data_IF_716345008942
#
_entry.id   IF_716345008942
#
_cell.length_a   1.000
_cell.length_b   1.000
_cell.length_c   1.000
_cell.angle_alpha   90.00
_cell.angle_beta   90.00
_cell.angle_gamma   90.00
#
_symmetry.space_group_name_H-M   'P 1'
#
loop_
_entity.id
_entity.type
_entity.pdbx_description
1 polymer ?
#
# COMPACT_ATOMS: atom_id res chain seq x y z
N UNK A 1 13.66 5.81 11.92
CA UNK A 1 14.27 5.92 10.95
C UNK A 1 12.97 4.89 9.70
N UNK A 2 12.15 5.85 8.18
CA UNK A 2 11.65 5.16 7.46
C UNK A 2 12.26 5.22 6.28
N UNK A 3 11.99 3.45 5.76
CA UNK A 3 12.47 3.08 4.42
C UNK A 3 11.46 2.62 3.10
N UNK A 4 11.82 3.30 1.88
CA UNK A 4 11.17 3.09 1.29
C UNK A 4 11.86 2.79 -0.50
N UNK A 5 11.01 1.97 -1.05
CA UNK A 5 10.97 1.38 -2.21
C UNK A 5 11.85 2.42 -3.31
N UNK A 6 11.58 3.50 -3.20
CA UNK A 6 12.11 4.74 -4.10
C UNK A 6 13.83 4.85 -3.52
N UNK A 7 14.03 4.67 -2.41
CA UNK A 7 15.43 4.92 -2.32
C UNK A 7 16.09 3.86 -2.35
N UNK A 8 17.16 3.75 -3.50
CA UNK A 8 18.17 2.74 -4.08
C UNK A 8 19.06 2.30 -2.88
N UNK A 9 19.23 3.38 -2.20
CA UNK A 9 21.01 2.84 -1.69
C UNK A 9 20.27 2.83 -0.01
N UNK A 10 19.40 2.72 0.48
CA UNK A 10 19.39 1.71 2.00
C UNK A 10 18.37 1.10 1.98
N UNK A 11 17.07 1.33 1.25
CA UNK A 11 16.64 0.36 0.80
C UNK A 11 16.25 -1.43 0.83
N UNK A 12 16.15 -2.04 2.29
CA UNK A 12 16.31 -3.27 1.82
C UNK A 12 14.71 -4.27 1.25
N UNK A 13 15.24 -4.97 -0.17
CA UNK A 13 14.14 -5.05 -0.35
C UNK A 13 13.10 -6.45 0.33
N UNK A 14 14.29 -7.06 0.78
CA UNK A 14 13.49 -8.24 1.59
C UNK A 14 12.70 -7.76 2.79
N UNK A 15 13.05 -6.85 3.46
CA UNK A 15 12.32 -6.26 4.29
C UNK A 15 10.84 -5.54 4.19
N UNK A 16 10.66 -5.09 2.79
CA UNK A 16 9.70 -4.84 2.05
C UNK A 16 8.05 -4.85 2.70
N UNK A 17 7.20 -4.19 2.98
CA UNK A 17 6.27 -4.66 3.18
C UNK A 17 4.92 -4.07 2.10
N UNK A 18 3.65 -4.44 2.07
CA UNK A 18 3.03 -4.03 1.16
C UNK A 18 2.77 -2.78 0.53
N UNK A 19 2.87 -1.65 1.29
CA UNK A 19 2.98 -0.04 0.77
C UNK A 19 4.05 0.30 -0.03
N UNK A 20 5.24 -0.84 -0.10
CA UNK A 20 6.75 -0.37 -0.21
C UNK A 20 7.59 0.14 0.71
N UNK A 21 6.94 0.12 1.99
CA UNK A 21 7.71 1.02 2.94
C UNK A 21 7.83 0.11 4.26
N UNK A 22 8.43 0.20 4.89
CA UNK A 22 8.78 -0.19 6.55
C UNK A 22 9.59 0.62 7.12
N UNK A 23 9.18 0.69 8.76
CA UNK A 23 9.70 1.80 9.55
C UNK A 23 10.53 1.28 10.71
N UNK A 24 11.72 1.13 10.84
CA UNK A 24 12.55 0.61 12.17
C UNK A 24 12.24 2.11 13.43
N UNK A 25 11.25 2.12 14.23
CA UNK A 25 11.05 2.58 15.81
C UNK A 25 12.56 2.72 16.40
N UNK A 26 12.55 3.56 16.98
CA UNK A 26 12.92 3.57 18.02
C UNK A 26 12.66 3.72 19.60
N UNK A 27 12.66 3.14 20.48
CA UNK A 27 12.05 3.09 22.01
C UNK A 27 11.58 4.78 22.13
N UNK A 28 10.60 4.87 22.80
CA UNK A 28 9.98 6.55 22.87
C UNK A 28 9.51 6.72 21.77
N UNK A 29 9.53 6.36 20.59
CA UNK A 29 8.64 6.56 19.31
C UNK A 29 7.12 6.27 19.29
N UNK A 30 6.54 7.12 19.01
CA UNK A 30 4.82 7.39 18.95
C UNK A 30 4.49 7.61 17.64
N UNK A 31 3.05 7.52 16.96
CA UNK A 31 1.97 7.65 16.07
C UNK A 31 1.03 7.84 16.15
N UNK A 32 0.73 8.78 15.95
CA UNK A 32 -1.24 8.86 16.48
C UNK A 32 -2.17 9.48 15.16
N UNK A 33 -2.77 8.53 14.92
CA UNK A 33 -4.22 8.24 14.01
C UNK A 33 -5.54 9.21 14.76
N UNK A 34 -6.20 10.26 14.11
CA UNK A 34 -7.12 11.16 14.47
C UNK A 34 -8.58 10.61 13.37
N UNK A 35 -9.80 10.34 13.32
CA UNK A 35 -10.79 10.73 12.88
C UNK A 35 -11.10 11.84 12.47
N UNK A 36 -11.13 11.93 11.23
CA UNK A 36 -11.50 13.53 10.41
C UNK A 36 -13.44 13.56 9.87
N UNK A 37 -13.49 14.32 10.04
CA UNK A 37 -14.98 14.76 9.87
C UNK A 37 -15.24 15.87 8.77
N UNK A 38 -13.93 16.57 8.18
CA UNK A 38 -14.10 17.29 6.68
C UNK A 38 -14.82 16.98 6.36
N UNK A 39 -15.26 15.87 5.42
CA UNK A 39 -15.97 15.32 4.57
C UNK A 39 -16.77 14.81 4.73
N UNK A 40 -16.85 14.21 5.53
CA UNK A 40 -18.42 13.63 5.73
C UNK A 40 -18.83 13.78 7.92
N UNK A 41 -19.70 13.79 8.39
CA UNK A 41 -19.42 14.06 9.51
C UNK A 41 -19.58 12.69 10.17
N UNK A 42 -19.50 11.58 9.70
CA UNK A 42 -19.48 9.83 10.70
C UNK A 42 -18.06 9.69 10.45
N UNK A 43 -17.18 10.43 9.80
CA UNK A 43 -15.83 9.94 10.04
C UNK A 43 -14.99 10.49 10.78
N UNK A 44 -15.19 10.91 11.92
CA UNK A 44 -14.73 11.36 13.11
C UNK A 44 -14.21 10.38 14.11
N UNK A 45 -15.01 8.89 13.93
CA UNK A 45 -14.82 7.98 14.69
C UNK A 45 -14.42 6.46 13.65
N UNK A 46 -14.80 5.27 14.45
CA UNK A 46 -14.35 4.23 13.67
C UNK A 46 -14.46 3.65 14.64
N UNK A 47 -14.88 1.73 14.90
CA UNK A 47 -14.63 0.97 15.62
C UNK A 47 -13.54 -0.23 15.68
N UNK A 48 -12.14 0.00 15.30
CA UNK A 48 -11.00 -0.93 14.87
C UNK A 48 -10.40 0.12 15.28
N UNK A 49 -8.88 -0.12 15.54
CA UNK A 49 -7.38 0.16 15.31
C UNK A 49 -6.50 -0.69 15.40
N UNK A 50 -5.72 -0.35 14.21
CA UNK A 50 -4.73 -1.75 14.12
C UNK A 50 -3.47 -1.33 13.83
N UNK A 51 -2.33 -2.11 14.08
CA UNK A 51 -1.17 -1.60 13.99
C UNK A 51 -0.10 -2.79 13.70
N UNK A 52 0.48 -3.05 11.82
CA UNK A 52 1.18 -4.00 11.62
C UNK A 52 2.10 -3.76 11.64
N UNK A 53 3.09 -5.05 12.00
CA UNK A 53 4.53 -5.06 12.12
C UNK A 53 5.25 -6.76 12.32
N UNK A 54 6.68 -6.82 11.41
CA UNK A 54 6.92 -8.42 12.33
C UNK A 54 8.09 -7.85 13.08
N UNK A 55 8.39 -9.12 14.32
CA UNK A 55 9.55 -8.53 15.28
C UNK A 55 10.03 -10.13 15.47
N UNK A 56 11.43 -9.61 14.94
CA UNK A 56 12.75 -11.07 15.43
C UNK A 56 12.56 -11.41 16.93
N UNK A 57 12.37 -10.44 17.89
CA UNK A 57 12.54 -10.88 19.24
C UNK A 57 11.31 -9.83 19.53
N UNK A 58 11.63 -10.04 21.20
CA UNK A 58 10.44 -9.26 21.83
C UNK A 58 10.29 -7.90 21.83
N UNK A 59 8.83 -7.43 21.89
CA UNK A 59 7.90 -6.27 21.44
C UNK A 59 7.85 -5.71 22.58
N UNK A 60 7.41 -4.60 22.80
CA UNK A 60 6.41 -4.06 23.72
C UNK A 60 5.98 -2.82 22.94
N UNK A 61 4.98 -2.47 23.47
CA UNK A 61 3.56 -1.61 22.52
C UNK A 61 2.91 -1.18 23.63
N UNK A 62 2.52 0.55 23.59
CA UNK A 62 1.63 0.91 24.48
C UNK A 62 0.08 1.42 23.59
N UNK A 63 -0.86 1.09 23.43
CA UNK A 63 -1.71 2.09 22.83
C UNK A 63 -3.13 2.62 23.77
N UNK A 64 -2.87 4.17 23.59
CA UNK A 64 -4.06 5.22 24.10
C UNK A 64 -5.34 5.34 23.13
N UNK A 65 -6.75 4.91 23.54
CA UNK A 65 -7.68 5.48 22.56
C UNK A 65 -8.28 6.72 23.10
N UNK A 66 -8.76 7.67 22.48
CA UNK A 66 -9.35 8.74 22.51
C UNK A 66 -8.27 9.09 24.08
N UNK A 67 -8.50 10.15 24.90
CA UNK A 67 -7.88 10.33 26.11
C UNK A 67 -8.26 9.59 27.65
N UNK A 68 -8.55 8.21 26.85
CA UNK A 68 -8.39 7.19 28.20
C UNK A 68 -7.00 6.49 28.82
N UNK A 69 -6.99 5.82 29.34
CA UNK A 69 -5.64 5.37 30.05
C UNK A 69 -4.96 4.35 28.84
N UNK A 70 -3.31 4.37 29.09
CA UNK A 70 -2.65 3.45 27.87
C UNK A 70 -2.97 2.22 28.35
N UNK A 71 -3.07 1.27 27.16
CA UNK A 71 -2.93 -0.32 27.65
C UNK A 71 -0.97 -0.81 26.37
N UNK A 72 -0.88 -1.79 27.69
CA UNK A 72 0.35 -2.32 27.39
C UNK A 72 0.08 -3.64 26.39
N UNK A 73 1.16 -3.80 25.23
CA UNK A 73 1.16 -5.16 24.98
C UNK A 73 2.56 -5.83 25.19
N UNK A 74 2.89 -7.05 25.46
CA UNK A 74 3.76 -7.78 25.00
C UNK A 74 3.73 -8.77 24.08
N UNK A 75 4.67 -8.64 23.60
CA UNK A 75 4.93 -10.02 22.46
C UNK A 75 6.04 -10.39 22.44
N UNK A 76 6.16 -11.93 22.59
CA UNK A 76 7.59 -12.74 22.01
C UNK A 76 7.84 -12.42 20.45
N UNK A 77 9.02 -13.10 19.84
CA UNK A 77 9.20 -13.18 19.12
C UNK A 77 8.59 -13.61 17.88
N UNK A 78 8.49 -13.33 16.58
CA UNK A 78 7.91 -14.31 15.58
C UNK A 78 8.23 -13.98 14.03
N UNK A 79 8.16 -15.39 13.36
CA UNK A 79 8.39 -15.02 12.22
C UNK A 79 7.30 -14.92 11.14
N UNK A 80 6.35 -13.78 11.92
CA UNK A 80 5.25 -14.21 10.76
C UNK A 80 4.69 -12.37 11.12
N UNK A 81 3.96 -11.68 10.18
CA UNK A 81 3.63 -10.99 10.28
C UNK A 81 2.46 -11.20 11.48
N UNK A 82 2.61 -9.84 12.75
CA UNK A 82 1.54 -9.63 13.80
C UNK A 82 0.76 -8.58 13.57
N UNK A 83 -0.55 -8.54 13.78
CA UNK A 83 -1.07 -7.88 14.13
C UNK A 83 -1.67 -7.29 15.96
N UNK A 84 -2.25 -6.37 16.43
CA UNK A 84 -2.69 -5.67 17.51
C UNK A 84 -3.56 -5.05 17.06
N UNK A 85 -4.81 -4.87 17.40
CA UNK A 85 -5.99 -4.60 16.54
C UNK A 85 -7.10 -4.41 18.46
N UNK A 86 -7.31 -2.95 18.32
CA UNK A 86 -8.16 -2.52 19.39
C UNK A 86 -9.39 -2.15 18.85
N UNK A 87 -10.81 -2.33 20.26
CA UNK A 87 -12.02 -2.25 19.49
C UNK A 87 -12.80 -1.05 20.02
N UNK A 88 -13.54 -0.44 19.82
CA UNK A 88 -14.18 0.48 20.69
C UNK A 88 -14.80 1.66 19.48
N UNK A 89 -15.16 2.60 20.44
CA UNK A 89 -15.24 4.20 19.67
C UNK A 89 -14.20 4.64 19.37
N UNK A 90 -13.78 5.07 18.80
CA UNK A 90 -12.41 5.47 18.65
C UNK A 90 -11.96 6.70 17.56
N UNK A 91 -12.15 8.03 18.09
CA UNK A 91 -11.70 9.41 17.57
C UNK A 91 -10.34 9.30 17.49
N UNK A 92 -9.34 9.00 18.39
CA UNK A 92 -8.26 8.70 18.41
C UNK A 92 -7.51 7.75 18.51
N UNK A 93 -6.29 7.33 18.05
CA UNK A 93 -5.50 6.40 18.73
C UNK A 93 -4.04 6.58 18.88
N UNK A 94 -3.48 6.59 20.20
CA UNK A 94 -1.60 6.76 19.63
C UNK A 94 -1.19 5.53 19.84
N UNK A 95 -0.21 4.75 19.15
CA UNK A 95 0.30 3.78 19.13
C UNK A 95 1.78 4.29 19.89
N UNK A 96 2.56 4.08 21.08
CA UNK A 96 3.82 4.42 21.85
C UNK A 96 4.76 2.53 21.36
N UNK A 97 6.17 3.09 21.10
CA UNK A 97 6.74 2.40 20.94
C UNK A 97 8.21 2.44 22.46
N UNK A 98 7.49 1.37 23.30
CA UNK A 98 8.01 1.00 25.01
C UNK A 98 9.29 -0.09 24.49
N UNK A 99 9.61 -0.79 23.72
CA UNK A 99 10.56 -1.47 23.22
C UNK A 99 10.57 -2.25 22.39
N UNK A 100 11.39 -2.31 20.78
CA UNK A 100 11.12 -2.67 19.63
C UNK A 100 12.50 -2.80 18.90
N UNK A 101 13.74 -4.01 19.54
CA UNK A 101 14.34 -4.17 19.15
C UNK A 101 14.36 -5.09 17.73
N UNK A 102 14.77 -4.92 16.73
CA UNK A 102 14.47 -5.60 15.29
C UNK A 102 13.33 -5.80 15.07
N UNK A 103 12.74 -5.01 14.92
CA UNK A 103 10.66 -4.92 14.46
C UNK A 103 10.96 -3.79 13.36
N UNK A 104 10.29 -4.47 12.74
CA UNK A 104 9.85 -3.45 11.78
C UNK A 104 8.51 -3.64 11.07
N UNK A 105 7.86 -1.91 10.87
CA UNK A 105 6.38 -1.48 11.92
C UNK A 105 6.16 -1.20 9.79
N UNK A 106 5.04 -1.82 9.52
CA UNK A 106 4.78 -1.80 8.26
C UNK A 106 3.54 -0.66 8.13
N UNK A 107 2.34 -0.48 8.68
CA UNK A 107 1.37 0.40 8.74
C UNK A 107 0.27 0.11 9.78
N UNK A 108 -0.54 1.08 9.84
CA UNK A 108 -1.63 1.20 10.64
C UNK A 108 -3.10 0.97 10.15
N UNK A 109 -3.95 1.01 10.65
CA UNK A 109 -5.54 1.44 10.04
C UNK A 109 -6.24 1.78 11.16
N UNK A 110 -7.25 2.54 10.95
CA UNK A 110 -8.67 2.87 11.57
C UNK A 110 -9.70 2.48 10.84
N UNK A 111 -10.44 1.69 10.88
CA UNK A 111 -12.21 0.95 10.09
C UNK A 111 -13.02 1.25 10.77
N UNK A 112 -14.06 1.06 10.06
CA UNK A 112 -15.50 0.89 10.69
C UNK A 112 -15.37 -0.99 10.55
N UNK A 113 -16.55 -1.21 11.33
CA UNK A 113 -17.09 -2.73 10.82
C UNK A 113 -18.06 -3.61 9.71
N UNK A 114 -18.44 -2.20 9.04
CA UNK A 114 -19.09 -2.33 7.59
C UNK A 114 -19.07 -1.44 7.18
N UNK A 115 -19.41 -1.58 6.02
CA UNK A 115 -19.64 -0.85 4.81
C UNK A 115 -17.78 -1.11 3.88
N UNK A 116 -17.61 -0.39 2.90
CA UNK A 116 -16.20 -0.42 2.25
C UNK A 116 -14.87 -0.21 3.17
N UNK A 117 -13.95 -0.59 2.93
CA UNK A 117 -13.00 -0.23 3.64
C UNK A 117 -11.42 0.23 2.35
N UNK A 118 -11.23 0.76 2.33
CA UNK A 118 -10.12 1.70 1.53
C UNK A 118 -8.75 1.53 1.53
N UNK A 119 -8.05 1.01 1.58
CA UNK A 119 -6.43 1.36 1.73
C UNK A 119 -5.72 2.20 0.63
N UNK A 120 -4.83 2.99 0.76
CA UNK A 120 -4.33 3.64 -0.10
C UNK A 120 -3.11 3.00 -0.12
N UNK A 121 -2.25 2.09 -1.11
CA UNK A 121 -0.76 2.46 -0.97
C UNK A 121 -0.25 3.04 -2.28
N UNK A 122 -0.93 4.38 -2.87
CA UNK A 122 0.20 4.84 -4.12
C UNK A 122 1.50 5.46 -3.21
N UNK A 123 2.40 4.96 -4.53
CA UNK A 123 3.69 5.29 -4.62
C UNK A 123 3.99 6.39 -5.58
N UNK A 124 4.22 8.08 -5.21
CA UNK A 124 4.97 8.64 -5.91
C UNK A 124 5.71 8.22 -6.67
N UNK A 125 5.91 8.21 -8.51
CA UNK A 125 6.73 8.17 -8.89
C UNK A 125 7.21 6.83 -9.48
N UNK A 126 6.09 5.60 -8.85
CA UNK A 126 5.96 4.62 -9.38
C UNK A 126 5.62 4.28 -10.95
N UNK A 127 6.05 3.06 -11.08
CA UNK A 127 5.36 2.73 -12.98
C UNK A 127 5.14 0.95 -12.11
N UNK A 128 4.04 0.69 -11.12
CA UNK A 128 3.89 -0.51 -10.63
C UNK A 128 5.22 -1.80 -10.56
N UNK A 129 6.17 -1.82 -11.63
CA UNK A 129 6.78 -2.66 -11.72
C UNK A 129 7.76 -3.40 -10.49
N UNK A 130 7.88 -2.34 -9.43
CA UNK A 130 8.31 -2.80 -8.30
C UNK A 130 7.76 -3.84 -7.28
N UNK A 131 6.32 -4.06 -7.39
CA UNK A 131 5.19 -4.58 -6.83
C UNK A 131 6.03 -6.74 -6.82
N UNK A 132 6.11 -6.77 -8.26
CA UNK A 132 6.90 -7.91 -8.40
C UNK A 132 7.90 -8.27 -7.17
N UNK A 133 8.48 -7.19 -6.75
CA UNK A 133 9.86 -7.35 -5.85
C UNK A 133 9.43 -7.95 -4.37
N UNK A 134 8.40 -7.36 -3.76
CA UNK A 134 7.70 -7.78 -2.24
C UNK A 134 7.70 -9.23 -2.52
N UNK A 135 8.34 -9.54 -0.81
CA UNK A 135 8.31 -11.03 -0.90
C UNK A 135 7.14 -11.00 -0.86
N UNK A 136 6.59 -12.72 -1.55
CA UNK A 136 5.66 -13.51 -1.45
C UNK A 136 4.78 -13.71 -0.16
N UNK A 137 5.79 -14.15 0.76
CA UNK A 137 5.55 -14.90 2.13
C UNK A 137 4.74 -13.34 2.64
N UNK A 138 5.63 -12.03 2.47
CA UNK A 138 4.91 -11.22 3.27
C UNK A 138 3.76 -11.11 2.65
N UNK A 139 3.25 -10.53 1.09
CA UNK A 139 2.20 -10.75 0.85
C UNK A 139 1.22 -11.63 1.59
N UNK A 140 1.24 -12.44 1.41
CA UNK A 140 0.30 -13.77 1.88
C UNK A 140 -0.31 -13.45 3.19
N UNK A 141 1.03 -12.83 4.52
CA UNK A 141 0.79 -12.52 5.64
C UNK A 141 -0.36 -11.77 5.90
N UNK A 142 -0.17 -10.49 4.47
CA UNK A 142 -0.85 -9.35 4.79
C UNK A 142 -2.46 -10.32 4.72
N UNK A 143 -2.25 -10.78 3.38
CA UNK A 143 -3.63 -11.39 3.13
C UNK A 143 -4.51 -11.84 4.18
N UNK A 144 -3.65 -12.98 5.04
CA UNK A 144 -4.46 -13.46 6.17
C UNK A 144 -4.80 -12.47 7.35
N UNK A 145 -4.14 -11.34 7.80
CA UNK A 145 -4.38 -10.46 8.65
C UNK A 145 -5.36 -9.10 8.21
N UNK A 146 -5.28 -9.19 6.62
CA UNK A 146 -5.79 -7.83 6.45
C UNK A 146 -6.14 -8.18 4.54
N UNK A 147 -7.40 -9.22 4.40
CA UNK A 147 -8.29 -9.86 3.45
C UNK A 147 -8.32 -8.37 2.39
N UNK A 148 -8.47 -8.79 1.00
CA UNK A 148 -8.20 -8.22 -0.19
C UNK A 148 -9.73 -8.06 -0.88
N UNK A 149 -10.64 -7.63 -1.08
CA UNK A 149 -11.91 -7.83 -1.89
C UNK A 149 -11.25 -8.08 -3.44
N UNK A 150 -11.01 -6.34 -3.47
CA UNK A 150 -10.38 -5.73 -5.10
C UNK A 150 -9.08 -5.27 -4.65
N UNK A 151 -8.28 -5.37 -6.06
CA UNK A 151 -6.65 -4.68 -6.06
C UNK A 151 -7.38 -3.95 -7.27
N UNK A 152 -7.06 -2.48 -6.61
CA UNK A 152 -6.87 -1.32 -8.28
C UNK A 152 -5.47 -1.07 -8.78
N UNK A 153 -5.53 -1.45 -9.56
CA UNK A 153 -3.87 -1.20 -10.12
C UNK A 153 -3.84 0.55 -10.67
N UNK A 154 -3.42 1.47 -10.33
CA UNK A 154 -4.02 3.35 -11.02
C UNK A 154 -2.50 3.08 -11.38
N UNK A 155 -1.72 3.08 -12.77
CA UNK A 155 -0.64 3.06 -13.35
C UNK A 155 -0.40 3.79 -14.48
N UNK A 156 0.96 4.42 -15.09
CA UNK A 156 1.32 4.69 -16.40
C UNK A 156 1.72 5.90 -16.64
N UNK A 157 1.44 7.23 -15.70
CA UNK A 157 1.52 8.34 -15.68
C UNK A 157 3.44 8.65 -15.86
N UNK A 158 4.01 7.62 -14.87
CA UNK A 158 5.62 7.59 -15.06
C UNK A 158 6.32 6.79 -15.68
N UNK A 159 5.46 6.28 -17.01
CA UNK A 159 5.78 5.59 -17.88
C UNK A 159 5.46 5.92 -19.11
N UNK A 160 4.41 7.05 -19.34
CA UNK A 160 4.35 7.62 -20.98
C UNK A 160 5.30 8.32 -20.90
N UNK A 161 5.45 8.59 -22.23
CA UNK A 161 6.32 9.58 -22.96
C UNK A 161 5.71 10.01 -24.21
N UNK A 162 6.00 11.56 -24.22
CA UNK A 162 5.33 11.76 -25.37
C UNK A 162 5.37 11.11 -26.89
N UNK A 163 6.79 10.49 -27.15
CA UNK A 163 6.42 9.71 -28.65
C UNK A 163 6.32 8.35 -28.19
N UNK A 164 6.31 8.10 -26.97
CA UNK A 164 6.20 6.26 -26.86
C UNK A 164 5.17 5.48 -27.60
N UNK A 165 6.16 4.56 -28.65
CA UNK A 165 5.60 3.69 -29.39
C UNK A 165 5.60 2.80 -28.98
N UNK A 166 6.40 2.23 -27.91
CA UNK A 166 6.91 0.52 -27.56
C UNK A 166 7.08 0.48 -25.97
N UNK A 167 5.83 -0.38 -25.36
CA UNK A 167 5.78 -0.43 -23.61
C UNK A 167 6.37 -1.95 -23.83
N UNK A 168 6.84 -2.95 -24.44
CA UNK A 168 6.76 -4.61 -24.20
C UNK A 168 7.13 -4.76 -23.20
N UNK A 169 8.40 -3.76 -22.29
CA UNK A 169 9.24 -4.32 -21.71
C UNK A 169 8.20 -3.71 -20.36
N UNK A 170 7.83 -2.60 -20.37
CA UNK A 170 6.63 -2.55 -19.14
C UNK A 170 5.31 -3.30 -19.10
N UNK A 171 4.84 -3.89 -20.05
CA UNK A 171 4.10 -4.91 -20.72
C UNK A 171 4.12 -6.28 -19.92
N UNK A 172 5.67 -6.87 -20.61
CA UNK A 172 6.13 -7.80 -19.55
C UNK A 172 6.50 -7.87 -18.06
N UNK A 173 6.55 -6.93 -17.99
CA UNK A 173 7.31 -6.12 -15.96
C UNK A 173 6.01 -6.29 -15.18
N UNK A 174 4.86 -5.74 -15.99
CA UNK A 174 3.70 -5.49 -15.35
C UNK A 174 2.56 -6.91 -14.90
N UNK A 175 2.91 -7.95 -16.16
CA UNK A 175 2.80 -8.71 -16.06
C UNK A 175 3.11 -9.81 -15.12
N UNK A 176 3.86 -9.58 -14.87
CA UNK A 176 4.59 -10.36 -13.75
C UNK A 176 4.21 -10.10 -12.56
N UNK A 177 4.04 -8.73 -12.57
CA UNK A 177 4.00 -8.29 -10.96
C UNK A 177 2.49 -8.30 -11.11
N UNK A 178 1.20 -8.62 -11.66
CA UNK A 178 -0.25 -8.94 -11.66
C UNK A 178 -0.04 -9.95 -11.62
N UNK A 179 0.65 -11.25 -12.41
CA UNK A 179 0.59 -12.62 -11.79
C UNK A 179 1.12 -12.88 -10.26
N UNK A 180 2.53 -12.28 -10.03
CA UNK A 180 2.54 -12.09 -8.39
C UNK A 180 1.94 -11.63 -7.51
N UNK A 181 0.54 -10.88 -7.78
CA UNK A 181 -0.27 -10.47 -6.80
C UNK A 181 -1.38 -11.87 -6.83
N UNK A 182 -2.02 -12.23 -7.71
CA UNK A 182 -2.66 -13.20 -8.55
C UNK A 182 -2.20 -14.29 -7.21
N UNK A 183 -0.76 -15.12 -6.83
CA UNK A 183 -0.63 -15.79 -6.16
C UNK A 183 -0.66 -15.63 -5.05
N UNK A 184 -0.48 -14.36 -4.52
CA UNK A 184 -0.37 -13.43 -3.09
C UNK A 184 -2.12 -13.11 -2.66
N UNK A 185 -3.34 -12.83 -3.05
CA UNK A 185 -4.39 -12.92 -3.19
C UNK A 185 -5.12 -13.50 -3.79
N UNK A 186 -5.23 -14.95 -3.83
CA UNK A 186 -6.04 -15.13 -4.96
C UNK A 186 -7.49 -15.54 -4.85
N UNK A 187 -8.44 -14.87 -4.26
CA UNK A 187 -9.38 -14.48 -3.52
C UNK A 187 -9.64 -13.36 -4.32
N UNK A 188 -8.88 -12.40 -4.24
CA UNK A 188 -9.06 -10.72 -5.08
C UNK A 188 -9.73 -10.56 -6.23
N UNK A 189 -10.12 -9.85 -6.67
CA UNK A 189 -10.34 -9.42 -8.01
C UNK A 189 -9.29 -7.82 -8.11
N UNK A 190 -8.94 -8.29 -9.64
CA UNK A 190 -7.86 -7.08 -9.71
C UNK A 190 -8.52 -6.68 -10.71
N UNK A 191 -8.39 -5.30 -10.78
CA UNK A 191 -8.59 -4.16 -11.46
C UNK A 191 -7.41 -3.23 -12.26
N UNK A 192 -7.04 -3.27 -13.41
CA UNK A 192 -6.32 -2.40 -13.90
C UNK A 192 -6.92 -0.94 -14.58
N UNK A 193 -6.71 0.23 -13.93
CA UNK A 193 -7.26 1.68 -14.69
C UNK A 193 -6.33 1.62 -15.58
N UNK A 194 -6.60 2.43 -16.41
CA UNK A 194 -6.18 2.79 -17.68
C UNK A 194 -5.32 3.93 -17.04
N UNK A 195 -4.18 4.66 -17.69
CA UNK A 195 -3.42 5.93 -17.39
C UNK A 195 -4.41 6.74 -17.81
N UNK A 196 -4.34 7.82 -16.97
CA UNK A 196 -4.67 9.16 -17.10
C UNK A 196 -4.81 9.79 -18.34
N UNK A 197 -5.79 10.63 -19.02
CA UNK A 197 -5.32 11.50 -19.90
C UNK A 197 -3.83 12.48 -19.17
N UNK A 198 -2.91 13.22 -20.60
CA UNK A 198 -2.18 13.94 -20.79
C UNK A 198 -1.41 14.31 -22.00
N UNK A 199 -1.60 15.59 -21.38
CA UNK A 199 -1.03 17.07 -22.76
C UNK A 199 -0.13 17.00 -22.93
N UNK A 200 0.35 17.78 -24.18
CA UNK A 200 1.64 18.31 -24.22
C UNK A 200 0.77 19.46 -25.27
N UNK A 201 1.94 20.26 -25.36
CA UNK A 201 1.77 21.72 -26.19
C UNK A 201 1.73 21.31 -27.45
N UNK A 202 1.15 21.53 -28.50
CA UNK A 202 1.85 21.94 -30.18
C UNK A 202 2.42 22.76 -30.05
N UNK A 203 3.28 23.21 -31.34
CA UNK A 203 4.17 24.32 -32.07
C UNK A 203 3.23 25.44 -31.86
N UNK A 204 1.98 25.31 -32.62
CA UNK A 204 1.18 26.33 -32.54
C UNK A 204 0.15 26.47 -31.12
N UNK A 205 0.74 26.25 -30.27
CA UNK A 205 0.29 26.60 -28.79
C UNK A 205 -1.06 25.62 -28.51
N UNK A 206 -1.40 24.85 -29.34
CA UNK A 206 -2.69 23.60 -28.59
C UNK A 206 -2.40 22.94 -27.95
N UNK A 207 -3.37 22.30 -26.85
CA UNK A 207 -3.30 20.78 -26.05
C UNK A 207 -3.86 20.29 -27.20
N UNK A 208 -3.20 18.74 -26.75
CA UNK A 208 -3.49 17.54 -27.25
C UNK A 208 -3.14 16.88 -26.33
N UNK A 209 -3.66 15.09 -26.05
CA UNK A 209 -3.25 14.34 -25.57
C UNK A 209 -2.02 13.70 -26.50
N UNK A 210 -1.16 13.27 -25.18
CA UNK A 210 0.27 12.97 -25.76
C UNK A 210 -0.31 11.29 -26.37
N UNK A 211 0.48 11.49 -27.78
CA UNK A 211 0.05 10.04 -28.41
C UNK A 211 1.07 8.78 -27.74
N UNK A 212 1.78 8.85 -27.07
CA UNK A 212 2.38 8.02 -26.21
C UNK A 212 1.21 7.22 -25.12
N UNK A 213 -0.18 8.80 -24.59
CA UNK A 213 -0.81 8.00 -23.71
C UNK A 213 -1.81 6.76 -24.65
N UNK A 214 -1.67 7.06 -25.75
CA UNK A 214 -2.56 6.25 -26.68
C UNK A 214 -2.30 4.80 -26.89
N UNK A 215 -0.96 4.72 -26.70
CA UNK A 215 -0.67 3.77 -27.01
C UNK A 215 -0.17 3.03 -25.94
N UNK A 216 0.01 3.65 -24.87
CA UNK A 216 0.03 2.52 -23.17
C UNK A 216 -0.96 2.53 -22.91
N UNK A 217 -2.74 2.86 -23.25
CA UNK A 217 -3.84 2.02 -23.27
C UNK A 217 -4.17 0.87 -23.71
N UNK A 218 -3.32 1.29 -24.72
CA UNK A 218 -3.55 -0.57 -26.02
C UNK A 218 -2.61 -1.26 -25.74
N UNK A 219 -1.42 -0.83 -24.52
CA UNK A 219 -0.53 -2.21 -24.09
C UNK A 219 -1.22 -2.19 -22.63
N UNK A 220 -1.88 -1.28 -22.24
CA UNK A 220 -2.77 -2.10 -20.65
C UNK A 220 -4.25 -2.35 -21.49
N UNK A 221 -4.76 -2.56 -22.49
CA UNK A 221 -5.82 -3.02 -22.48
C UNK A 221 -5.60 -5.15 -22.84
N UNK A 222 -4.18 -4.87 -23.45
CA UNK A 222 -3.69 -6.16 -23.57
C UNK A 222 -3.31 -6.93 -22.62
N UNK A 223 -2.70 -6.06 -21.20
CA UNK A 223 -2.06 -6.61 -20.13
C UNK A 223 -3.57 -7.58 -19.32
N UNK A 224 -4.37 -6.49 -19.26
CA UNK A 224 -5.52 -6.66 -18.92
C UNK A 224 -5.97 -8.34 -19.29
N UNK A 225 -6.16 -8.56 -20.69
CA UNK A 225 -6.97 -9.47 -22.01
C UNK A 225 -5.95 -10.74 -21.17
N UNK A 226 -4.72 -10.67 -21.40
CA UNK A 226 -3.64 -11.37 -21.16
C UNK A 226 -3.40 -11.99 -19.62
N UNK A 227 -3.90 -11.33 -18.96
CA UNK A 227 -3.82 -12.06 -17.21
C UNK A 227 -4.70 -12.18 -17.23
N UNK A 228 -6.43 -11.84 -17.90
CA UNK A 228 -7.35 -12.37 -17.27
C UNK A 228 -8.33 -11.44 -16.12
N UNK A 229 -7.64 -10.26 -15.94
CA UNK A 229 -8.17 -9.15 -15.00
C UNK A 229 -9.29 -8.47 -15.70
N UNK A 230 -9.54 -7.57 -14.65
CA UNK A 230 -10.73 -6.32 -15.48
C UNK A 230 -10.04 -5.41 -15.72
N UNK A 231 -10.16 -4.32 -16.81
CA UNK A 231 -9.76 -3.07 -17.18
C UNK A 231 -11.03 -2.23 -17.06
N UNK A 232 -10.42 -0.81 -17.03
CA UNK A 232 -11.42 0.28 -17.39
C UNK A 232 -10.62 1.78 -17.62
#
# INVERSE_FOLDING_TARGET
SSHSVMDTVYFDRKKQGISGHYFIPRSGAYVELRGQNKYASLLDTCQQASIFFYNRDSVQLSARVNRGESRSYSLGASGHLQKIQVNGRIGSIRWSVDRADSTLFYGLAMDGKQGIILDNFSLRGSSGLSLRGIPKQMLRQFNEQRPYDLIILEYGLNVATERGRNYDNYQKGLLTAINHLKECFPQAGILLLSVGDRDYKTETGDLRTMPGVKNLIRYQQNIAAESGIAFW
#
